data_IF_374650370377
#
_entry.id   IF_374650370377
#
_cell.length_a   1.000
_cell.length_b   1.000
_cell.length_c   1.000
_cell.angle_alpha   90.00
_cell.angle_beta   90.00
_cell.angle_gamma   90.00
#
_symmetry.space_group_name_H-M   'P 1'
#
loop_
_entity.id
_entity.type
_entity.pdbx_description
1 polymer ?
#
# COMPACT_ATOMS: atom_id res chain seq x y z
N UNK A 1 39.15 7.12 -16.93
CA UNK A 1 38.22 6.08 -16.10
C UNK A 1 38.35 6.73 -15.18
N UNK A 2 37.16 7.62 -14.96
CA UNK A 2 37.29 8.01 -13.01
C UNK A 2 36.34 7.12 -12.51
N UNK A 3 37.09 6.98 -11.41
CA UNK A 3 36.32 6.01 -10.04
C UNK A 3 35.23 6.51 -9.37
N UNK A 4 34.02 6.24 -9.63
CA UNK A 4 33.15 7.06 -8.81
C UNK A 4 32.65 6.40 -7.75
N UNK A 5 33.50 6.88 -6.89
CA UNK A 5 32.81 6.00 -5.13
C UNK A 5 31.82 7.01 -4.91
N UNK A 6 30.39 6.12 -4.41
CA UNK A 6 29.50 6.47 -3.77
C UNK A 6 29.97 7.67 -2.47
N UNK A 7 29.33 8.58 -2.57
CA UNK A 7 29.60 8.91 -1.31
C UNK A 7 28.40 8.65 0.17
N UNK A 8 29.59 8.40 1.06
CA UNK A 8 29.15 7.74 2.20
C UNK A 8 28.53 9.08 3.19
N UNK A 9 28.13 10.42 2.83
CA UNK A 9 28.15 11.10 4.03
C UNK A 9 26.83 12.20 3.96
N UNK A 10 25.64 11.99 3.47
CA UNK A 10 24.69 12.72 3.57
C UNK A 10 23.70 12.63 4.75
N UNK A 11 23.30 10.94 4.79
CA UNK A 11 22.33 10.51 5.66
C UNK A 11 22.25 11.61 7.32
N UNK A 12 23.20 12.57 7.28
CA UNK A 12 22.89 13.25 8.96
C UNK A 12 21.63 14.62 8.78
N UNK A 13 21.54 15.06 7.88
CA UNK A 13 20.91 16.34 7.45
C UNK A 13 19.53 16.31 7.94
N UNK A 14 18.54 15.14 7.10
CA UNK A 14 16.99 14.51 7.52
C UNK A 14 16.70 14.21 8.89
N UNK A 15 17.66 13.43 9.21
CA UNK A 15 16.99 13.28 10.91
C UNK A 15 17.60 14.35 12.08
N UNK A 16 18.39 14.98 11.41
CA UNK A 16 18.15 16.43 12.18
C UNK A 16 17.01 17.05 12.00
N UNK A 17 16.75 17.04 10.94
CA UNK A 17 15.66 18.29 10.37
C UNK A 17 13.88 17.24 11.36
N UNK A 18 13.73 16.07 11.71
CA UNK A 18 12.96 15.51 12.31
C UNK A 18 13.07 15.69 13.62
N UNK A 19 13.67 16.01 14.33
CA UNK A 19 14.41 15.96 15.60
C UNK A 19 13.96 17.41 16.46
N UNK A 20 14.48 18.01 15.42
CA UNK A 20 13.86 19.78 15.73
C UNK A 20 12.07 20.11 15.76
N UNK A 21 11.51 19.32 14.66
CA UNK A 21 9.84 19.35 14.51
C UNK A 21 9.08 18.50 16.02
N UNK A 22 10.00 17.89 16.76
CA UNK A 22 9.13 16.99 17.59
C UNK A 22 8.69 18.09 18.52
N UNK A 23 10.03 19.13 18.91
CA UNK A 23 10.25 19.50 20.28
C UNK A 23 8.98 20.93 19.86
N UNK A 24 8.23 21.31 18.73
CA UNK A 24 7.26 22.63 18.64
C UNK A 24 5.64 22.11 19.26
N UNK A 25 5.47 20.50 19.40
CA UNK A 25 4.37 20.39 19.25
C UNK A 25 4.00 19.58 20.47
N UNK A 26 4.05 20.00 21.89
CA UNK A 26 3.18 19.74 22.98
C UNK A 26 2.38 20.86 23.29
N UNK A 27 1.17 20.63 23.34
CA UNK A 27 -0.03 21.22 24.15
C UNK A 27 -1.02 20.60 23.59
N UNK A 28 -1.68 19.69 24.19
CA UNK A 28 -2.55 18.76 24.48
C UNK A 28 -4.52 19.75 24.37
N UNK A 29 -5.26 19.19 23.90
CA UNK A 29 -6.63 19.43 24.15
C UNK A 29 -7.12 18.10 24.57
N UNK A 30 -8.77 18.37 25.52
CA UNK A 30 -9.24 17.41 26.22
C UNK A 30 -9.75 16.11 25.14
N UNK A 31 -9.98 15.20 26.06
CA UNK A 31 -10.33 13.79 25.63
C UNK A 31 -12.26 13.79 24.85
N UNK A 32 -12.56 13.01 23.97
CA UNK A 32 -13.85 12.91 23.58
C UNK A 32 -13.56 11.27 23.30
N UNK A 33 -14.41 10.57 24.63
CA UNK A 33 -14.73 9.15 24.67
C UNK A 33 -15.80 8.66 23.35
N UNK A 34 -14.60 7.93 22.15
CA UNK A 34 -15.61 7.52 20.94
C UNK A 34 -16.28 6.25 21.25
N UNK A 35 -17.17 6.08 22.14
CA UNK A 35 -18.41 4.90 21.79
C UNK A 35 -18.18 4.38 20.41
N UNK A 36 -17.97 2.77 19.81
CA UNK A 36 -17.94 2.51 18.50
C UNK A 36 -19.30 2.01 18.59
N UNK A 37 -19.92 2.99 17.88
CA UNK A 37 -21.14 2.59 17.19
C UNK A 37 -20.95 1.61 15.97
N UNK A 38 -21.61 0.72 15.45
CA UNK A 38 -21.45 -0.10 14.53
C UNK A 38 -21.89 0.33 13.35
N UNK A 39 -21.09 1.25 12.19
CA UNK A 39 -21.39 2.10 11.46
C UNK A 39 -22.42 1.17 10.11
N UNK A 40 -23.62 1.73 9.99
CA UNK A 40 -24.16 1.12 9.10
C UNK A 40 -24.07 0.87 7.55
N UNK A 41 -23.67 -0.35 6.90
CA UNK A 41 -23.40 -0.59 5.63
C UNK A 41 -23.90 0.12 4.62
N UNK A 42 -24.86 1.25 4.86
CA UNK A 42 -25.93 2.09 4.10
C UNK A 42 -25.01 3.11 3.21
N UNK A 43 -24.05 3.36 3.99
CA UNK A 43 -22.85 4.22 3.71
C UNK A 43 -21.95 4.23 2.14
N UNK A 44 -21.68 2.15 2.68
CA UNK A 44 -20.94 2.28 1.50
C UNK A 44 -19.31 1.45 1.98
N UNK A 45 -18.95 0.55 1.46
CA UNK A 45 -17.77 0.12 1.62
C UNK A 45 -16.74 0.69 1.77
N UNK A 46 -15.67 0.88 2.54
CA UNK A 46 -14.46 1.88 2.99
C UNK A 46 -13.69 1.09 2.59
N UNK A 47 -12.80 1.49 2.12
CA UNK A 47 -11.42 0.31 1.23
C UNK A 47 -10.11 1.59 1.30
N UNK A 48 -9.57 1.35 2.31
CA UNK A 48 -7.75 1.94 2.20
C UNK A 48 -6.80 1.27 2.01
N UNK A 49 -5.84 1.75 0.52
CA UNK A 49 -4.85 0.95 0.36
C UNK A 49 -3.81 1.82 1.06
N UNK A 50 -2.31 1.42 1.92
CA UNK A 50 -1.42 1.98 2.18
C UNK A 50 -0.14 1.44 2.63
N UNK A 51 0.58 1.89 1.95
CA UNK A 51 2.43 1.27 2.17
C UNK A 51 2.93 2.13 3.57
N UNK A 52 3.21 1.21 4.84
CA UNK A 52 3.42 1.47 6.20
C UNK A 52 4.78 1.74 6.08
N UNK A 53 4.88 1.72 5.25
CA UNK A 53 7.23 2.16 5.82
C UNK A 53 7.64 1.16 6.76
N UNK A 54 7.79 0.22 6.28
CA UNK A 54 8.51 -1.30 6.89
C UNK A 54 8.07 -1.41 8.51
N UNK A 55 7.15 -1.93 8.15
CA UNK A 55 6.27 -2.60 9.22
C UNK A 55 7.01 -3.33 9.87
N UNK A 56 7.92 -4.01 10.18
CA UNK A 56 8.85 -4.72 10.19
C UNK A 56 10.14 -4.70 11.14
N UNK A 57 10.94 -5.90 11.15
CA UNK A 57 12.30 -6.31 11.62
C UNK A 57 13.24 -5.57 10.89
N UNK A 58 14.18 -4.80 10.60
CA UNK A 58 15.18 -5.27 10.09
C UNK A 58 16.22 -4.37 10.90
N UNK A 59 17.98 -4.08 9.59
CA UNK A 59 18.40 -3.00 10.27
C UNK A 59 18.24 -1.88 9.90
N UNK A 60 18.67 -0.82 11.03
CA UNK A 60 18.02 1.19 10.95
C UNK A 60 19.18 1.61 11.25
N UNK A 61 19.23 3.02 10.99
CA UNK A 61 20.12 3.73 11.34
C UNK A 61 19.18 4.74 12.52
N UNK A 62 20.38 4.14 13.38
CA UNK A 62 19.92 5.38 14.59
C UNK A 62 21.04 6.56 14.99
N UNK A 63 20.76 7.54 14.88
CA UNK A 63 22.13 8.32 15.60
C UNK A 63 23.21 8.07 14.58
N UNK A 64 23.12 7.88 13.24
CA UNK A 64 23.76 7.51 12.18
C UNK A 64 25.04 6.20 12.73
N UNK A 65 24.20 5.21 13.52
CA UNK A 65 24.85 4.34 13.37
C UNK A 65 23.96 3.47 13.15
N UNK A 66 24.27 1.72 12.55
CA UNK A 66 24.03 0.98 11.98
C UNK A 66 23.48 -0.46 12.80
N UNK A 67 22.03 0.08 13.56
CA UNK A 67 21.73 -1.04 14.75
C UNK A 67 21.03 -2.18 13.80
N UNK A 68 20.92 -3.06 13.95
CA UNK A 68 20.49 -4.75 13.48
C UNK A 68 19.07 -4.87 14.02
N UNK A 69 18.42 -5.48 13.61
CA UNK A 69 16.86 -6.03 13.83
C UNK A 69 16.37 -5.19 14.82
N UNK A 70 16.07 -4.14 14.30
CA UNK A 70 15.39 -3.10 14.65
C UNK A 70 13.77 -3.21 14.55
N UNK A 71 12.99 -2.91 15.08
CA UNK A 71 11.32 -2.97 14.86
C UNK A 71 11.25 -1.83 14.11
N UNK A 72 9.92 -1.15 13.62
CA UNK A 72 9.37 0.23 13.49
C UNK A 72 9.34 0.63 14.64
N UNK A 73 9.79 2.08 14.83
CA UNK A 73 9.59 2.58 16.29
C UNK A 73 8.26 3.07 16.59
N UNK A 74 8.07 2.26 17.61
CA UNK A 74 6.62 2.69 18.68
C UNK A 74 5.85 3.93 17.90
N UNK A 75 6.28 5.04 18.10
CA UNK A 75 5.87 6.47 17.62
C UNK A 75 5.16 6.53 16.17
N UNK A 76 6.25 5.78 15.38
CA UNK A 76 5.92 5.57 13.96
C UNK A 76 4.42 4.95 14.09
N UNK A 77 4.44 3.63 14.60
CA UNK A 77 3.19 2.41 14.36
C UNK A 77 2.15 3.18 15.01
N UNK A 78 2.20 3.92 16.30
CA UNK A 78 1.19 4.95 16.73
C UNK A 78 0.71 5.79 15.68
N UNK A 79 1.38 6.60 15.28
CA UNK A 79 1.04 7.83 14.13
C UNK A 79 0.05 7.07 12.96
N UNK A 80 0.61 5.32 12.74
CA UNK A 80 -0.14 4.71 11.30
C UNK A 80 -1.34 4.38 11.61
N UNK A 81 -1.06 3.79 13.18
CA UNK A 81 -2.86 3.59 13.96
C UNK A 81 -3.36 4.24 14.11
N UNK A 82 -3.10 5.71 14.24
CA UNK A 82 -4.21 6.78 14.87
C UNK A 82 -4.64 7.19 13.37
N UNK A 83 -4.07 7.30 11.90
CA UNK A 83 -4.12 7.75 11.27
C UNK A 83 -5.34 6.78 10.25
N UNK A 84 -5.34 5.54 10.68
CA UNK A 84 -5.92 4.45 9.79
C UNK A 84 -7.27 4.24 10.76
N UNK A 85 -7.35 4.29 11.89
CA UNK A 85 -8.22 4.31 13.31
C UNK A 85 -9.63 5.39 12.87
N UNK A 86 -8.55 7.00 12.95
CA UNK A 86 -9.76 8.39 12.10
C UNK A 86 -10.60 7.75 11.25
N UNK A 87 -9.98 7.20 10.04
CA UNK A 87 -10.86 6.86 9.04
C UNK A 87 -11.62 5.73 8.77
N UNK A 88 -11.72 5.01 9.66
CA UNK A 88 -12.42 3.73 10.46
C UNK A 88 -13.12 3.06 8.96
N UNK A 89 -12.25 2.63 8.09
CA UNK A 89 -12.22 1.63 7.06
C UNK A 89 -12.70 0.55 7.19
N UNK A 90 -13.19 -0.38 6.81
CA UNK A 90 -13.99 -1.48 6.61
C UNK A 90 -13.11 -2.64 6.42
N UNK A 91 -12.08 -2.22 4.87
CA UNK A 91 -11.07 -3.22 4.57
C UNK A 91 -9.45 -2.11 4.41
N UNK A 92 -8.64 -2.76 5.36
CA UNK A 92 -7.43 -2.31 4.74
C UNK A 92 -6.13 -3.08 4.04
N UNK A 93 -5.55 -2.40 2.98
CA UNK A 93 -4.64 -3.22 2.33
C UNK A 93 -3.08 -2.41 2.61
N UNK A 94 -2.61 -3.59 2.99
CA UNK A 94 -0.86 -3.07 3.18
C UNK A 94 -0.01 -3.50 2.67
N UNK A 95 1.05 -2.62 2.32
CA UNK A 95 2.03 -2.72 1.88
C UNK A 95 3.42 -2.82 3.01
N UNK A 96 4.53 -3.26 2.81
CA UNK A 96 6.03 -2.72 3.92
C UNK A 96 5.52 -3.56 4.97
N UNK A 97 4.77 -4.70 5.38
CA UNK A 97 4.84 -5.38 6.61
C UNK A 97 5.36 -6.44 6.53
N UNK A 98 6.11 -7.33 7.60
CA UNK A 98 6.93 -7.91 7.74
C UNK A 98 6.76 -9.09 7.80
N UNK A 99 6.66 -10.31 9.18
CA UNK A 99 5.67 -11.56 9.30
C UNK A 99 4.66 -11.60 9.22
N UNK A 100 3.74 -12.61 9.40
CA UNK A 100 2.74 -12.57 9.60
C UNK A 100 2.19 -12.34 11.03
N UNK A 101 3.17 -12.61 12.49
CA UNK A 101 3.14 -11.75 13.03
C UNK A 101 3.23 -10.29 13.17
N UNK A 102 3.55 -9.60 12.62
CA UNK A 102 3.86 -7.94 12.21
C UNK A 102 1.94 -7.94 11.98
N UNK A 103 1.39 -8.53 11.32
CA UNK A 103 0.32 -8.30 10.87
C UNK A 103 -0.64 -8.68 11.72
N UNK A 104 -0.26 -9.24 12.75
CA UNK A 104 -0.96 -9.71 13.85
C UNK A 104 -0.72 -8.37 14.81
N UNK A 105 0.31 -8.14 15.21
CA UNK A 105 0.49 -6.67 15.93
C UNK A 105 -0.24 -5.52 15.26
N UNK A 106 -0.55 -5.34 14.08
CA UNK A 106 -0.98 -4.34 13.60
C UNK A 106 -2.37 -4.39 13.70
N UNK A 107 -3.28 -5.85 13.81
CA UNK A 107 -4.32 -5.74 13.99
C UNK A 107 -4.83 -5.47 15.29
N UNK A 108 -4.06 -6.26 16.06
CA UNK A 108 -4.36 -5.84 17.59
C UNK A 108 -4.10 -4.30 17.97
N UNK A 109 -3.35 -3.69 17.57
CA UNK A 109 -3.18 -2.06 17.59
C UNK A 109 -4.57 -1.34 17.40
N UNK A 110 -4.96 -1.73 16.42
CA UNK A 110 -6.04 -1.12 15.55
C UNK A 110 -7.48 -1.33 16.36
N UNK A 111 -7.34 -2.53 17.39
CA UNK A 111 -8.38 -3.07 17.47
C UNK A 111 -8.39 -2.09 19.38
N UNK A 112 -7.36 -2.17 19.59
CA UNK A 112 -7.49 -1.50 20.91
C UNK A 112 -7.52 0.15 20.61
N UNK A 113 -7.19 0.73 19.26
CA UNK A 113 -7.77 1.99 18.89
C UNK A 113 -9.22 2.21 18.38
N UNK A 114 -9.93 1.08 18.86
CA UNK A 114 -11.45 0.79 18.64
C UNK A 114 -11.86 0.29 17.38
N UNK A 115 -10.77 0.35 16.11
CA UNK A 115 -10.91 -0.45 14.92
C UNK A 115 -10.76 -2.34 14.68
N UNK A 116 -12.25 -3.27 14.82
CA UNK A 116 -11.70 -4.07 14.83
C UNK A 116 -12.04 -4.59 13.27
N UNK A 117 -10.50 -5.20 12.55
CA UNK A 117 -10.98 -5.73 11.47
C UNK A 117 -10.29 -7.26 11.65
N UNK A 118 -11.48 -8.22 12.46
CA UNK A 118 -10.39 -9.58 12.58
C UNK A 118 -10.32 -10.55 11.46
N UNK A 119 -10.46 -10.54 10.53
CA UNK A 119 -10.22 -11.27 9.10
C UNK A 119 -9.61 -10.49 8.41
N UNK A 120 -7.82 -11.59 8.17
CA UNK A 120 -6.56 -11.16 7.74
C UNK A 120 -6.31 -11.70 6.74
N UNK A 121 -5.79 -11.78 5.71
CA UNK A 121 -4.82 -12.50 4.89
C UNK A 121 -3.44 -12.08 4.75
N UNK A 122 -2.70 -12.46 4.69
CA UNK A 122 -1.02 -12.69 4.19
C UNK A 122 -0.16 -13.32 3.22
N UNK A 123 0.36 -12.25 2.39
CA UNK A 123 1.07 -12.86 1.15
C UNK A 123 2.41 -12.17 1.04
N UNK A 124 3.41 -13.29 0.85
CA UNK A 124 4.64 -12.52 0.76
C UNK A 124 5.43 -13.24 -1.08
N UNK A 125 6.70 -13.25 -1.20
CA UNK A 125 7.08 -13.68 -2.63
C UNK A 125 8.57 -13.75 -2.40
N UNK A 126 9.59 -13.55 -3.62
CA UNK A 126 10.55 -13.51 -3.26
C UNK A 126 11.28 -12.98 -2.40
N UNK A 127 11.16 -11.81 -1.60
CA UNK A 127 11.70 -10.62 -1.35
C UNK A 127 11.25 -11.42 0.18
N UNK A 128 12.45 -11.60 1.38
CA UNK A 128 12.39 -12.03 2.33
C UNK A 128 11.95 -11.40 3.32
N UNK A 129 11.68 -10.17 2.83
CA UNK A 129 11.40 -9.01 4.50
C UNK A 129 10.26 -8.40 4.09
N UNK A 130 10.07 -7.65 2.90
CA UNK A 130 8.72 -7.06 2.61
C UNK A 130 7.47 -7.94 1.97
N UNK A 131 6.21 -8.03 3.11
CA UNK A 131 5.29 -8.95 2.23
C UNK A 131 3.96 -7.58 2.36
N UNK A 132 2.99 -8.43 2.26
CA UNK A 132 1.49 -7.44 2.23
C UNK A 132 0.52 -8.15 3.01
N UNK A 133 -0.25 -7.53 3.37
CA UNK A 133 -1.52 -7.50 4.12
C UNK A 133 -2.67 -6.83 3.87
N UNK A 134 -4.27 -7.98 3.82
CA UNK A 134 -5.12 -7.41 4.16
C UNK A 134 -5.62 -7.63 5.58
N UNK A 135 -6.35 -6.62 5.67
CA UNK A 135 -7.34 -6.89 7.25
C UNK A 135 -8.76 -6.40 6.67
N UNK A 136 -9.93 -7.05 7.08
CA UNK A 136 -11.03 -6.69 7.07
C UNK A 136 -11.97 -6.78 8.49
N UNK A 137 -13.00 -6.12 7.84
CA UNK A 137 -14.52 -6.04 9.34
C UNK A 137 -15.13 -7.44 8.61
N UNK A 138 -15.24 -7.94 7.32
CA UNK A 138 -15.92 -8.54 6.77
C UNK A 138 -15.08 -10.09 6.55
N UNK A 139 -15.79 -11.37 6.59
CA UNK A 139 -14.93 -12.24 6.50
C UNK A 139 -14.43 -12.46 4.85
N UNK A 140 -12.97 -13.17 5.16
CA UNK A 140 -12.52 -13.34 3.63
C UNK A 140 -13.50 -15.05 3.30
N UNK A 141 -13.97 -14.62 2.30
CA UNK A 141 -14.67 -16.25 1.57
C UNK A 141 -13.77 -16.79 0.86
N UNK A 142 -12.76 -16.51 0.63
CA UNK A 142 -11.61 -16.96 -0.15
C UNK A 142 -10.54 -16.24 -0.57
N UNK A 143 -9.02 -17.08 -1.09
CA UNK A 143 -8.09 -16.63 -1.40
C UNK A 143 -7.53 -17.38 -2.89
N UNK A 144 -6.73 -16.84 -2.92
CA UNK A 144 -6.53 -17.46 -4.10
C UNK A 144 -4.91 -17.57 -4.64
N UNK A 145 -4.22 -18.02 -5.45
CA UNK A 145 -2.35 -17.54 -6.01
C UNK A 145 -2.19 -17.32 -6.99
N UNK A 146 -2.01 -16.56 -7.63
CA UNK A 146 -1.30 -16.57 -9.06
C UNK A 146 -1.00 -17.87 -9.53
N UNK A 147 -1.40 -18.18 -11.04
CA UNK A 147 -0.80 -19.43 -11.56
C UNK A 147 0.85 -19.24 -11.97
N UNK A 148 1.07 -18.04 -12.00
CA UNK A 148 2.30 -17.64 -12.73
C UNK A 148 3.14 -16.65 -11.44
N UNK A 149 4.27 -17.04 -11.07
CA UNK A 149 4.90 -16.25 -9.50
C UNK A 149 6.00 -15.67 -10.32
N UNK A 150 6.58 -16.20 -11.68
CA UNK A 150 8.35 -16.09 -11.68
C UNK A 150 8.11 -15.54 -13.50
N UNK A 151 8.94 -15.18 -13.58
CA UNK A 151 9.83 -14.69 -14.93
C UNK A 151 11.32 -14.75 -14.98
N UNK A 152 11.36 -15.00 -16.51
CA UNK A 152 12.76 -14.73 -17.14
C UNK A 152 13.34 -13.15 -17.47
N UNK A 153 14.39 -13.09 -17.40
CA UNK A 153 14.83 -11.74 -17.84
C UNK A 153 16.51 -12.41 -17.71
N UNK A 154 17.45 -11.83 -18.73
CA UNK A 154 18.81 -11.44 -18.86
C UNK A 154 19.56 -12.77 -18.23
N UNK A 155 18.65 -13.86 -19.06
CA UNK A 155 19.33 -15.67 -18.52
C UNK A 155 18.66 -16.10 -17.27
N UNK A 156 18.03 -15.17 -16.54
CA UNK A 156 17.80 -15.53 -14.71
C UNK A 156 16.34 -15.74 -14.98
N UNK A 157 16.33 -16.26 -14.02
CA UNK A 157 14.71 -16.75 -13.42
C UNK A 157 14.34 -15.86 -12.34
N UNK A 158 13.84 -15.18 -12.15
CA UNK A 158 12.99 -14.48 -10.73
C UNK A 158 11.73 -14.44 -10.22
N UNK A 159 11.07 -14.53 -9.27
CA UNK A 159 10.11 -14.50 -8.70
C UNK A 159 9.40 -12.97 -8.29
N UNK A 160 8.28 -12.68 -8.40
CA UNK A 160 7.51 -11.53 -8.08
C UNK A 160 8.04 -11.24 -6.69
N UNK A 161 8.78 -9.70 -6.54
CA UNK A 161 8.99 -9.64 -5.45
C UNK A 161 8.32 -10.06 -3.69
N UNK A 162 7.38 -9.52 -3.73
CA UNK A 162 6.05 -9.02 -2.76
C UNK A 162 5.19 -9.77 -2.45
N UNK A 163 4.95 -10.96 -4.24
CA UNK A 163 3.92 -11.54 -4.08
C UNK A 163 2.71 -10.91 -4.89
N UNK A 164 0.96 -11.07 -5.56
CA UNK A 164 0.44 -10.70 -5.44
C UNK A 164 -0.77 -11.26 -4.55
N UNK A 165 -1.05 -10.73 -3.65
CA UNK A 165 -2.30 -11.05 -2.86
C UNK A 165 -3.90 -10.95 -3.40
N UNK A 166 -4.08 -11.97 -3.28
CA UNK A 166 -5.55 -12.19 -3.79
C UNK A 166 -6.56 -12.70 -3.10
N UNK A 167 -7.57 -11.75 -2.56
CA UNK A 167 -8.60 -12.14 -1.55
C UNK A 167 -10.39 -11.35 -1.61
N UNK A 168 -11.04 -12.73 -1.71
CA UNK A 168 -12.35 -12.47 -2.19
C UNK A 168 -12.98 -12.48 -0.41
N UNK A 169 -13.66 -10.96 -0.64
CA UNK A 169 -14.31 -10.41 0.84
C UNK A 169 -15.93 -9.57 0.27
N UNK A 170 -16.99 -10.42 1.17
CA UNK A 170 -18.19 -10.45 0.33
C UNK A 170 -18.88 -9.25 1.94
N UNK A 171 -19.18 -8.40 1.67
CA UNK A 171 -19.61 -6.59 1.91
C UNK A 171 -21.17 -6.13 1.78
N UNK A 172 -21.70 -6.55 2.72
CA UNK A 172 -23.49 -5.91 1.77
C UNK A 172 -23.85 -6.82 0.83
N UNK A 173 -23.75 -7.81 1.21
CA UNK A 173 -24.12 -9.21 0.20
C UNK A 173 -23.46 -8.67 -1.40
N UNK A 174 -22.77 -7.97 -1.38
CA UNK A 174 -21.99 -8.19 -2.74
C UNK A 174 -20.31 -8.76 -2.20
N UNK A 175 -19.99 -9.16 -3.26
CA UNK A 175 -18.74 -9.60 -3.58
C UNK A 175 -17.51 -8.90 -3.86
N UNK A 176 -16.44 -8.57 -3.17
CA UNK A 176 -15.52 -7.62 -3.53
C UNK A 176 -14.46 -8.98 -3.75
N UNK A 177 -13.46 -8.48 -4.52
CA UNK A 177 -12.26 -9.16 -4.93
C UNK A 177 -11.32 -7.87 -5.06
N UNK A 178 -9.99 -7.90 -4.08
CA UNK A 178 -9.19 -7.53 -3.17
C UNK A 178 -7.09 -8.06 -3.96
N UNK A 179 -6.90 -7.58 -4.73
CA UNK A 179 -6.28 -7.83 -5.45
C UNK A 179 -4.51 -6.74 -5.26
N UNK A 180 -3.93 -7.01 -4.43
CA UNK A 180 -2.97 -6.14 -3.85
C UNK A 180 -1.76 -6.67 -4.37
N UNK A 181 -0.85 -5.22 -4.66
CA UNK A 181 0.82 -5.19 -5.42
C UNK A 181 1.55 -4.65 -4.77
N UNK A 182 2.80 -4.90 -4.24
CA UNK A 182 3.43 -4.21 -4.42
C UNK A 182 4.87 -4.39 -5.16
N UNK A 183 5.14 -3.41 -6.20
CA UNK A 183 6.31 -3.51 -7.74
C UNK A 183 7.33 -3.16 -7.12
N UNK A 184 8.31 -3.57 -7.87
CA UNK A 184 9.92 -3.59 -8.02
C UNK A 184 9.86 -2.26 -8.02
N UNK A 185 11.16 -1.72 -6.67
CA UNK A 185 11.11 -0.26 -6.44
C UNK A 185 12.07 0.19 -6.80
N UNK A 186 12.28 1.59 -7.44
CA UNK A 186 13.08 1.93 -8.26
C UNK A 186 14.68 1.97 -7.52
N UNK A 187 14.54 1.79 -6.63
CA UNK A 187 16.32 1.34 -5.92
C UNK A 187 17.09 0.46 -6.86
N UNK A 188 18.15 1.19 -7.09
CA UNK A 188 18.94 0.40 -8.04
C UNK A 188 20.13 -0.55 -7.11
N UNK A 189 19.84 -1.65 -7.85
CA UNK A 189 20.63 -2.79 -7.71
C UNK A 189 21.80 -3.52 -8.74
N UNK A 190 22.71 -3.26 -8.30
CA UNK A 190 23.88 -3.68 -9.81
C UNK A 190 23.50 -4.95 -10.77
N UNK A 191 23.48 -4.88 -11.53
CA UNK A 191 23.25 -5.73 -12.77
C UNK A 191 22.11 -6.11 -12.76
N UNK A 192 21.04 -5.48 -12.07
CA UNK A 192 19.54 -5.58 -12.19
C UNK A 192 18.88 -4.43 -13.18
N UNK A 193 17.72 -4.41 -14.20
CA UNK A 193 17.28 -2.78 -14.61
C UNK A 193 16.01 -3.47 -13.97
N UNK A 194 16.09 -2.39 -12.85
CA UNK A 194 14.62 -2.25 -12.15
C UNK A 194 13.38 -1.96 -12.64
N UNK A 195 13.57 -0.70 -13.65
CA UNK A 195 12.36 -0.91 -14.52
C UNK A 195 11.45 -2.03 -15.62
N UNK A 196 13.06 -2.90 -16.39
CA UNK A 196 12.65 -3.79 -16.62
C UNK A 196 11.75 -5.01 -15.78
N UNK A 197 12.51 -5.50 -14.31
CA UNK A 197 11.60 -6.48 -13.49
C UNK A 197 10.26 -5.72 -13.26
N UNK A 198 10.65 -4.40 -13.01
CA UNK A 198 8.91 -3.87 -12.69
C UNK A 198 7.33 -4.14 -13.57
N UNK A 199 8.26 -4.15 -14.84
CA UNK A 199 7.44 -4.41 -16.30
C UNK A 199 7.01 -5.33 -16.16
N UNK A 200 8.08 -6.45 -15.87
CA UNK A 200 7.57 -8.51 -15.51
C UNK A 200 6.60 -8.31 -14.67
N UNK A 201 7.13 -7.96 -13.62
CA UNK A 201 5.61 -7.91 -12.31
C UNK A 201 4.82 -7.53 -12.67
N UNK A 202 4.23 -6.23 -13.40
CA UNK A 202 3.16 -5.94 -13.84
C UNK A 202 2.52 -7.08 -15.03
N UNK A 203 3.07 -7.38 -16.02
CA UNK A 203 2.93 -8.50 -16.36
C UNK A 203 1.93 -9.57 -15.75
N UNK A 204 2.70 -10.27 -14.75
CA UNK A 204 2.38 -10.92 -14.01
C UNK A 204 0.93 -10.85 -13.49
N UNK A 205 1.02 -9.85 -12.80
CA UNK A 205 -0.67 -9.25 -11.84
C UNK A 205 -1.51 -9.18 -13.43
N UNK A 206 -1.48 -8.45 -14.38
CA UNK A 206 -2.10 -8.12 -15.51
C UNK A 206 -2.81 -9.96 -15.64
N UNK A 207 -1.79 -11.07 -15.84
CA UNK A 207 -1.93 -12.23 -16.57
C UNK A 207 -3.56 -12.64 -15.85
N UNK A 208 -2.68 -12.93 -13.56
CA UNK A 208 -3.86 -12.70 -13.45
C UNK A 208 -4.76 -12.01 -13.49
N UNK A 209 -4.77 -10.86 -13.69
CA UNK A 209 -5.97 -9.92 -13.46
C UNK A 209 -7.15 -10.62 -15.13
N UNK A 210 -6.42 -10.82 -15.78
CA UNK A 210 -6.92 -10.88 -16.98
C UNK A 210 -7.46 -12.60 -17.04
N UNK A 211 -7.00 -13.69 -15.95
CA UNK A 211 -7.97 -15.03 -15.81
C UNK A 211 -8.61 -14.41 -15.33
N UNK A 212 -9.06 -13.63 -13.98
CA UNK A 212 -9.93 -13.35 -13.19
C UNK A 212 -11.68 -13.30 -14.17
N UNK A 213 -11.04 -12.09 -14.92
CA UNK A 213 -11.86 -11.33 -15.88
C UNK A 213 -12.39 -11.81 -16.81
N UNK A 214 -11.41 -13.17 -17.56
CA UNK A 214 -11.90 -14.31 -18.30
C UNK A 214 -13.12 -15.25 -18.15
N UNK A 215 -12.84 -15.32 -16.54
CA UNK A 215 -13.70 -16.27 -15.85
C UNK A 215 -14.78 -15.79 -15.54
N UNK A 216 -15.02 -14.82 -14.87
CA UNK A 216 -16.17 -13.57 -14.86
C UNK A 216 -15.66 -11.92 -15.29
N UNK A 217 -16.46 -11.67 -16.48
CA UNK A 217 -16.59 -11.08 -17.02
C UNK A 217 -17.25 -9.40 -16.12
N UNK A 218 -18.15 -9.95 -14.81
CA UNK A 218 -18.27 -8.77 -13.95
C UNK A 218 -17.64 -9.00 -12.94
N UNK A 219 -16.76 -9.13 -12.48
CA UNK A 219 -15.93 -9.53 -11.33
C UNK A 219 -15.71 -8.23 -11.15
N UNK A 220 -16.02 -8.21 -9.31
CA UNK A 220 -15.92 -6.47 -8.74
C UNK A 220 -14.76 -6.35 -7.91
N UNK A 221 -13.33 -6.29 -9.26
CA UNK A 221 -11.87 -6.34 -8.97
C UNK A 221 -11.18 -4.95 -8.64
N UNK A 222 -10.98 -5.02 -6.83
CA UNK A 222 -9.74 -3.78 -6.68
C UNK A 222 -8.27 -3.78 -6.78
N UNK A 223 -8.01 -3.34 -7.52
CA UNK A 223 -6.61 -3.74 -8.06
C UNK A 223 -5.54 -2.81 -7.19
N UNK A 224 -4.75 -2.89 -6.57
CA UNK A 224 -4.30 -1.77 -5.27
C UNK A 224 -3.28 -2.06 -4.75
N UNK A 225 -2.62 -0.92 -4.62
CA UNK A 225 -0.78 -1.23 -3.88
C UNK A 225 0.32 0.17 -4.23
N UNK A 226 1.25 0.07 -3.79
CA UNK A 226 2.74 0.66 -4.61
C UNK A 226 2.62 0.23 -5.61
N UNK A 227 2.62 0.96 -7.03
CA UNK A 227 2.92 0.34 -8.26
C UNK A 227 4.71 0.77 -8.42
N UNK A 228 5.43 1.66 -7.17
CA UNK A 228 6.75 2.27 -7.56
C UNK A 228 6.83 2.81 -9.04
N UNK A 229 5.75 3.53 -9.54
CA UNK A 229 5.72 3.81 -10.81
C UNK A 229 5.03 4.78 -11.08
N UNK A 230 4.55 5.89 -12.12
CA UNK A 230 3.65 7.07 -11.86
C UNK A 230 2.48 6.53 -13.36
N UNK A 231 1.75 7.09 -13.48
CA UNK A 231 0.28 6.82 -14.34
C UNK A 231 1.07 6.70 -15.96
N UNK A 232 1.86 7.69 -16.11
CA UNK A 232 2.48 7.16 -17.95
C UNK A 232 3.51 6.20 -18.24
N UNK A 233 4.16 5.29 -17.04
CA UNK A 233 5.10 4.73 -17.19
C UNK A 233 4.51 3.52 -18.06
N UNK A 234 5.09 2.69 -18.36
CA UNK A 234 5.08 0.94 -18.60
C UNK A 234 4.28 0.03 -18.14
N UNK A 235 4.95 0.24 -16.46
CA UNK A 235 4.21 -0.45 -15.63
C UNK A 235 2.76 -0.77 -15.53
N UNK A 236 2.41 0.69 -15.22
CA UNK A 236 1.35 1.46 -15.07
C UNK A 236 0.17 1.03 -15.96
N UNK A 237 0.52 1.04 -17.32
CA UNK A 237 0.18 0.93 -18.08
C UNK A 237 -0.43 -0.73 -18.42
N UNK A 238 0.80 -1.53 -17.91
CA UNK A 238 0.22 -3.28 -18.61
C UNK A 238 -0.37 -3.43 -17.55
N UNK A 239 -0.53 -3.00 -16.12
CA UNK A 239 -1.39 -3.46 -15.26
C UNK A 239 -3.44 -2.90 -15.27
N UNK A 240 -3.02 -1.46 -15.69
CA UNK A 240 -4.15 -1.03 -16.37
C UNK A 240 -5.11 -1.49 -17.59
N UNK A 241 -4.46 -2.34 -18.28
CA UNK A 241 -4.36 -2.53 -19.65
C UNK A 241 -4.88 -1.19 -20.16
N UNK A 242 -5.39 -1.88 -21.91
CA UNK A 242 -5.61 -0.97 -22.46
C UNK A 242 -7.18 -0.03 -22.14
N UNK A 243 -7.33 1.07 -22.55
CA UNK A 243 -8.70 1.99 -22.39
C UNK A 243 -9.83 1.15 -22.98
N UNK A 244 -9.71 0.79 -23.86
CA UNK A 244 -10.76 0.18 -25.00
C UNK A 244 -10.91 -1.71 -24.66
N UNK A 245 -10.02 -2.29 -24.03
CA UNK A 245 -9.49 -3.71 -23.53
C UNK A 245 -11.05 -3.75 -22.80
N UNK A 246 -12.05 -4.97 -22.61
CA UNK A 246 -12.75 -5.33 -22.33
C UNK A 246 -12.32 -5.31 -20.87
N UNK A 247 -11.06 -5.78 -20.36
CA UNK A 247 -10.46 -5.76 -18.91
C UNK A 247 -9.55 -4.51 -18.37
N UNK A 248 -10.24 -3.37 -19.30
CA UNK A 248 -9.16 -2.17 -18.46
C UNK A 248 -9.94 -1.66 -16.88
N UNK A 249 -8.59 -1.50 -15.89
CA UNK A 249 -8.82 -1.36 -14.91
C UNK A 249 -9.00 0.34 -15.02
N UNK A 250 -9.51 0.90 -14.64
CA UNK A 250 -9.84 2.48 -13.87
C UNK A 250 -9.49 2.94 -12.75
N UNK A 251 -8.52 3.85 -12.78
CA UNK A 251 -7.26 4.27 -11.77
C UNK A 251 -8.42 5.22 -10.96
N UNK A 252 -8.20 5.34 -9.61
CA UNK A 252 -9.75 6.12 -9.43
C UNK A 252 -8.38 7.31 -9.14
N UNK A 253 -9.15 8.76 -9.42
CA UNK A 253 -8.41 9.88 -9.86
C UNK A 253 -8.19 10.79 -7.92
N UNK A 254 -7.73 9.94 -7.05
CA UNK A 254 -7.54 10.63 -5.81
C UNK A 254 -7.00 11.53 -5.97
N UNK A 255 -7.53 12.90 -4.68
CA UNK A 255 -6.29 14.21 -4.53
C UNK A 255 -6.49 13.90 -3.39
N UNK A 256 -5.93 14.96 -2.34
CA UNK A 256 -5.87 15.18 -1.06
C UNK A 256 -7.23 16.79 -1.21
N UNK A 257 -7.26 17.20 0.42
CA UNK A 257 -8.14 18.61 0.60
C UNK A 257 -7.92 19.50 -0.58
N UNK A 258 -6.42 19.78 -0.64
CA UNK A 258 -5.90 21.01 -0.93
C UNK A 258 -5.83 20.91 -2.33
N UNK A 259 -6.00 19.37 -3.26
CA UNK A 259 -6.25 18.97 -4.74
C UNK A 259 -5.01 18.49 -5.23
N UNK A 260 -4.38 17.98 -4.19
CA UNK A 260 -2.68 17.31 -4.58
C UNK A 260 -2.97 16.04 -4.66
N UNK A 261 -2.25 15.21 -5.64
CA UNK A 261 -2.66 13.69 -6.11
C UNK A 261 -1.22 13.21 -5.93
N UNK A 262 0.16 13.81 -5.05
CA UNK A 262 1.06 13.05 -4.69
C UNK A 262 0.70 11.86 -3.68
N UNK A 263 1.28 10.80 -3.67
CA UNK A 263 1.45 9.48 -2.16
C UNK A 263 2.37 9.14 -1.47
N UNK A 264 3.45 9.49 -2.20
CA UNK A 264 5.11 9.30 -1.68
C UNK A 264 5.97 10.50 -1.77
N UNK A 265 6.37 10.68 -0.44
CA UNK A 265 7.77 11.60 -0.75
C UNK A 265 9.06 11.17 -0.28
N UNK A 266 9.68 10.92 -1.15
CA UNK A 266 11.38 10.79 -1.21
C UNK A 266 12.44 11.98 -0.35
N UNK A 267 12.33 11.96 0.78
CA UNK A 267 12.91 13.17 1.78
C UNK A 267 14.66 13.78 1.10
N UNK A 268 15.03 12.53 0.42
CA UNK A 268 16.55 12.71 0.29
C UNK A 268 17.00 13.82 -0.96
N UNK A 269 16.09 13.17 -1.90
CA UNK A 269 15.55 14.45 -3.26
C UNK A 269 14.72 15.41 -3.27
N UNK A 270 13.93 15.47 -2.36
CA UNK A 270 12.73 16.55 -2.18
C UNK A 270 11.84 16.07 -3.52
N UNK A 271 11.32 15.20 -3.83
CA UNK A 271 10.77 14.62 -4.55
C UNK A 271 9.07 14.14 -4.42
N UNK A 272 8.42 14.79 -4.73
CA UNK A 272 6.87 13.95 -4.91
C UNK A 272 6.37 13.57 -5.44
N UNK A 273 5.96 12.20 -5.65
CA UNK A 273 5.23 11.48 -6.72
C UNK A 273 4.08 10.63 -6.28
N UNK A 274 3.31 10.07 -7.40
CA UNK A 274 2.10 9.36 -7.39
C UNK A 274 2.34 8.26 -7.78
N UNK A 275 2.39 7.28 -6.35
CA UNK A 275 3.17 6.27 -6.81
C UNK A 275 2.25 4.98 -6.30
N UNK A 276 1.11 4.87 -5.51
CA UNK A 276 -0.30 4.48 -5.17
C UNK A 276 -1.46 4.37 -5.60
N UNK A 277 -2.00 3.34 -6.37
CA UNK A 277 -3.07 3.61 -6.57
C UNK A 277 -4.38 2.38 -6.22
N UNK A 278 -5.57 2.82 -6.61
CA UNK A 278 -6.46 1.96 -6.46
C UNK A 278 -6.88 1.89 -7.98
N UNK A 279 -7.13 0.68 -8.40
CA UNK A 279 -7.64 1.14 -9.65
C UNK A 279 -8.96 -0.28 -9.45
N UNK A 280 -10.10 -0.18 -10.58
CA UNK A 280 -11.14 -1.21 -10.63
C UNK A 280 -11.55 -1.79 -11.56
N UNK A 281 -12.21 -2.72 -11.67
CA UNK A 281 -13.19 -3.29 -12.94
C UNK A 281 -14.20 -2.00 -13.45
N UNK A 282 -14.84 -2.48 -14.47
CA UNK A 282 -15.49 -1.93 -15.56
C UNK A 282 -16.53 -2.33 -14.50
N UNK A 283 -17.19 -3.40 -14.11
CA UNK A 283 -18.04 -3.32 -13.10
C UNK A 283 -18.26 -3.11 -12.38
N UNK A 284 -17.32 -2.86 -11.36
CA UNK A 284 -16.98 -1.81 -9.99
C UNK A 284 -17.20 -0.29 -10.54
N UNK A 285 -16.54 -0.10 -11.08
CA UNK A 285 -16.84 1.03 -11.26
C UNK A 285 -17.44 2.51 -11.19
N UNK A 286 -19.03 1.76 -11.46
CA UNK A 286 -20.40 2.43 -11.66
C UNK A 286 -20.82 3.27 -10.35
N UNK A 287 -19.66 2.42 -8.75
CA UNK A 287 -20.32 2.25 -7.53
C UNK A 287 -19.72 2.72 -6.98
N UNK A 288 -17.71 3.07 -6.98
CA UNK A 288 -17.11 4.22 -6.84
C UNK A 288 -17.73 5.52 -6.92
N UNK A 289 -17.76 6.14 -5.43
CA UNK A 289 -17.58 7.13 -5.04
C UNK A 289 -16.56 8.07 -5.36
N UNK A 290 -16.06 8.44 -6.84
CA UNK A 290 -14.84 9.50 -6.95
C UNK A 290 -14.90 10.70 -6.23
N UNK A 291 -15.90 11.44 -5.59
CA UNK A 291 -15.76 12.41 -4.48
C UNK A 291 -15.49 12.45 -3.59
N UNK A 292 -16.10 11.41 -2.97
CA UNK A 292 -15.74 10.70 -1.08
C UNK A 292 -14.20 10.21 -1.61
N UNK A 293 -13.95 9.63 -2.72
CA UNK A 293 -12.36 9.13 -2.39
C UNK A 293 -11.66 10.12 -2.77
N UNK A 294 -10.23 9.68 -1.93
CA UNK A 294 -9.20 10.59 -1.70
C UNK A 294 -7.86 10.08 -1.32
N UNK A 295 -7.17 10.90 -1.50
CA UNK A 295 -5.82 10.43 0.05
C UNK A 295 -5.73 11.23 1.11
N UNK A 296 -5.74 9.93 1.76
CA UNK A 296 -5.87 10.75 3.09
C UNK A 296 -4.59 12.15 3.47
N UNK A 297 -5.50 13.10 4.15
CA UNK A 297 -4.65 14.51 4.58
C UNK A 297 -4.38 14.70 5.71
N UNK A 298 -3.87 13.77 6.51
CA UNK A 298 -3.43 14.22 8.00
C UNK A 298 -1.95 14.80 7.90
N UNK A 299 -2.11 15.49 9.24
CA UNK A 299 -1.16 16.30 9.25
C UNK A 299 0.38 15.14 9.97
N UNK A 300 -0.06 14.42 10.24
CA UNK A 300 0.52 13.49 10.82
C UNK A 300 1.46 12.41 9.97
N UNK A 301 0.88 12.47 8.45
CA UNK A 301 0.71 11.29 7.82
C UNK A 301 2.78 11.13 7.93
N UNK A 302 3.89 12.14 7.87
CA UNK A 302 5.19 12.20 7.77
C UNK A 302 5.68 11.43 8.88
N UNK A 303 4.97 10.92 10.03
CA UNK A 303 5.28 10.69 11.36
C UNK A 303 5.14 8.88 11.39
N UNK A 304 4.06 8.57 10.10
CA UNK A 304 3.16 7.39 10.06
C UNK A 304 4.40 6.84 8.95
N UNK A 305 4.84 7.21 7.85
CA UNK A 305 5.11 6.67 6.53
C UNK A 305 5.50 7.93 5.70
N UNK A 306 6.41 7.39 5.01
CA UNK A 306 7.05 8.35 3.76
C UNK A 306 6.01 7.94 2.54
N UNK A 307 4.98 7.35 2.54
CA UNK A 307 3.80 7.37 1.84
C UNK A 307 2.48 7.86 1.89
N UNK A 308 1.21 8.11 1.44
CA UNK A 308 0.08 8.68 2.14
C UNK A 308 -0.71 7.80 1.82
N UNK A 309 -2.04 7.41 2.40
CA UNK A 309 -2.92 6.43 2.58
C UNK A 309 -3.84 6.70 1.06
N UNK A 310 -4.35 6.01 0.33
CA UNK A 310 -5.57 6.04 -0.33
C UNK A 310 -6.76 5.24 0.03
N UNK A 311 -7.44 6.23 0.29
CA UNK A 311 -9.18 5.92 0.49
C UNK A 311 -10.25 6.03 -1.05
N UNK A 312 -11.01 4.58 -1.27
CA UNK A 312 -11.55 4.60 -2.04
C UNK A 312 -13.10 4.27 -1.58
N UNK A 313 -14.36 4.46 -2.05
CA UNK A 313 -15.65 4.40 -0.74
C UNK A 313 -16.28 3.85 -2.22
N UNK A 314 -16.85 2.85 -2.23
CA UNK A 314 -17.64 1.99 -3.03
C UNK A 314 -19.21 1.72 -2.24
N UNK A 315 -19.95 2.29 -3.33
CA UNK A 315 -22.14 2.37 -3.06
C UNK A 315 -22.37 1.40 -3.13
#
# INVERSE_FOLDING_TARGET
MPEWAAPEEEAPAAVQKLASVRESVRANPPGNSATSESRNTSEGLRFIAYNVENWLTMDRYVDRKLVKNLTKPEAEKQAVVKLLAKQSPDVIGLCEIGEAGDLAEIRSALKAAGLDLPFTHYVGGSDPVRHQGILSRFPIASTAKPAETEFKMSGSTFGINRGILDASIEAGGKPYRFIGVHLKSKREVKNIDQEEMRIHEARLLRRHVDGILQADANARLVVYGDFNDTRPSKAFKTVTGGYNDPGYLTAIPAKDSRGEAWTHYWSLHDIYSRIDFITVSRALRSEVDFRASHIIDDPAWNEASDHRPVLAIFK
#
